data_IF_839092139594
#
_entry.id   IF_839092139594
#
_cell.length_a   1.000
_cell.length_b   1.000
_cell.length_c   1.000
_cell.angle_alpha   90.00
_cell.angle_beta   90.00
_cell.angle_gamma   90.00
#
_symmetry.space_group_name_H-M   'P 1'
#
loop_
_entity.id
_entity.type
_entity.pdbx_description
1 polymer ?
#
# COMPACT_ATOMS: atom_id res chain seq x y z
N UNK A 1 10.41 6.25 -1.34
CA UNK A 1 10.82 7.32 -0.49
C UNK A 1 10.53 7.43 0.61
N UNK A 2 9.69 6.85 1.28
CA UNK A 2 10.07 6.52 3.54
C UNK A 2 10.75 5.90 3.95
N UNK A 3 11.41 4.77 3.74
CA UNK A 3 12.83 4.18 3.52
C UNK A 3 14.11 5.05 4.01
N UNK A 4 13.78 6.00 2.73
CA UNK A 4 14.88 6.62 2.51
C UNK A 4 15.25 7.94 3.69
N UNK A 5 13.73 8.38 3.92
CA UNK A 5 13.67 9.41 4.98
C UNK A 5 14.45 9.20 6.65
N UNK A 6 13.53 7.46 6.78
CA UNK A 6 14.39 6.41 7.99
C UNK A 6 15.65 6.78 8.50
N UNK A 7 16.29 6.25 7.26
CA UNK A 7 17.85 6.49 7.10
C UNK A 7 18.48 7.60 7.56
N UNK A 8 18.20 8.55 7.03
CA UNK A 8 18.48 9.81 7.02
C UNK A 8 17.81 10.54 8.53
N UNK A 9 16.85 10.14 8.53
CA UNK A 9 16.68 10.52 10.36
C UNK A 9 17.72 9.86 11.03
N UNK A 10 18.19 8.77 11.23
CA UNK A 10 18.69 7.99 12.24
C UNK A 10 19.88 8.37 12.06
N UNK A 11 20.56 8.82 11.31
CA UNK A 11 21.89 9.54 11.08
C UNK A 11 21.92 10.52 11.92
N UNK A 12 20.59 11.30 11.48
CA UNK A 12 20.93 12.87 11.98
C UNK A 12 20.31 12.94 13.77
N UNK A 13 19.62 11.78 14.01
CA UNK A 13 19.10 11.56 15.54
C UNK A 13 20.05 10.59 16.34
N UNK A 14 20.62 9.77 15.78
CA UNK A 14 21.33 8.69 16.79
C UNK A 14 22.95 9.01 16.76
N UNK A 15 23.41 9.38 17.86
CA UNK A 15 24.62 9.31 17.61
C UNK A 15 25.58 7.75 18.07
N UNK A 16 25.38 6.93 16.86
CA UNK A 16 26.20 5.60 16.51
C UNK A 16 26.83 5.25 16.05
N UNK A 17 27.26 4.19 14.88
CA UNK A 17 28.06 4.04 14.03
C UNK A 17 27.45 4.43 12.72
N UNK A 18 27.82 5.46 12.21
CA UNK A 18 27.21 6.24 11.16
C UNK A 18 26.91 4.63 9.64
N UNK A 19 25.79 5.19 9.18
CA UNK A 19 25.16 4.01 7.98
C UNK A 19 25.29 4.93 7.16
N UNK A 20 25.87 5.89 6.61
CA UNK A 20 26.37 6.50 5.40
C UNK A 20 28.34 6.23 5.61
N UNK A 21 28.17 6.51 4.28
CA UNK A 21 30.18 7.02 4.29
C UNK A 21 30.00 8.91 4.39
N UNK A 22 31.08 9.10 5.23
CA UNK A 22 31.51 10.41 5.63
C UNK A 22 31.78 10.93 3.89
N UNK A 23 32.59 10.27 3.23
CA UNK A 23 32.47 10.72 1.53
C UNK A 23 31.58 11.15 0.97
N UNK A 24 31.03 12.38 0.52
CA UNK A 24 30.27 13.06 -0.46
C UNK A 24 30.10 11.92 -1.87
N UNK A 25 31.18 11.15 -1.87
CA UNK A 25 30.76 10.65 -3.73
C UNK A 25 30.05 9.39 -3.38
N UNK A 26 31.05 8.76 -2.06
CA UNK A 26 30.49 7.39 -1.90
C UNK A 26 28.90 7.29 -1.11
N UNK A 27 28.62 8.73 -0.41
CA UNK A 27 27.18 8.35 -0.45
C UNK A 27 26.28 8.55 -1.06
N UNK A 28 26.44 9.41 -2.23
CA UNK A 28 26.11 9.65 -3.33
C UNK A 28 25.05 8.38 -4.06
N UNK A 29 26.71 7.69 -4.63
CA UNK A 29 26.43 6.00 -4.60
C UNK A 29 25.71 5.21 -4.25
N UNK A 30 25.96 5.28 -2.58
CA UNK A 30 25.09 4.96 -1.75
C UNK A 30 23.07 4.85 -1.80
N UNK A 31 22.94 6.32 -2.05
CA UNK A 31 21.52 6.92 -2.03
C UNK A 31 21.25 6.79 -3.69
N UNK A 32 21.80 6.43 -4.70
CA UNK A 32 21.43 6.02 -5.60
C UNK A 32 20.90 4.41 -5.87
N UNK A 33 21.67 3.76 -5.17
CA UNK A 33 21.32 2.26 -5.16
C UNK A 33 20.35 2.31 -4.36
N UNK A 34 19.78 3.02 -3.11
CA UNK A 34 18.95 3.14 -2.55
C UNK A 34 17.70 2.99 -3.43
N UNK A 35 17.46 4.40 -3.64
CA UNK A 35 17.09 5.29 -4.55
C UNK A 35 16.03 4.22 -5.87
N UNK A 36 17.27 3.32 -6.66
CA UNK A 36 17.30 2.38 -7.44
C UNK A 36 15.72 0.92 -6.82
N UNK A 37 16.86 0.76 -5.62
CA UNK A 37 15.87 -0.68 -5.25
C UNK A 37 14.23 0.31 -4.42
N UNK A 38 14.56 1.41 -3.95
CA UNK A 38 12.91 1.89 -3.74
C UNK A 38 12.39 2.50 -4.59
N UNK A 39 12.60 2.79 -5.70
CA UNK A 39 11.95 2.90 -6.65
C UNK A 39 11.53 2.01 -7.55
N UNK A 40 12.39 0.85 -7.54
CA UNK A 40 12.03 -0.10 -8.91
C UNK A 40 10.85 -1.39 -8.21
N UNK A 41 10.98 -1.51 -6.71
CA UNK A 41 11.01 -2.85 -5.81
C UNK A 41 9.85 -2.59 -5.56
N UNK A 42 8.93 -1.52 -5.77
CA UNK A 42 7.10 -1.43 -4.59
C UNK A 42 6.24 -1.68 -6.03
N UNK A 43 5.86 -2.82 -6.45
CA UNK A 43 4.43 -2.81 -6.92
C UNK A 43 3.42 -1.85 -5.93
N UNK A 44 2.53 -1.52 -6.02
CA UNK A 44 1.82 -0.72 -4.81
C UNK A 44 1.54 -1.80 -4.00
N UNK A 45 2.42 -1.02 -2.46
CA UNK A 45 2.49 -1.82 -1.09
C UNK A 45 1.18 -2.24 -0.64
N UNK A 46 0.78 -3.07 -0.55
CA UNK A 46 -0.55 -3.30 -0.10
C UNK A 46 -0.33 -3.19 1.03
N UNK A 47 -1.36 -2.04 1.86
CA UNK A 47 -0.89 -2.25 3.94
C UNK A 47 -2.31 -2.42 4.25
N UNK A 48 -2.37 -2.70 5.75
CA UNK A 48 -3.55 -3.35 6.48
C UNK A 48 -4.54 -1.80 6.14
N UNK A 49 -3.72 -0.36 5.44
CA UNK A 49 -5.27 0.04 5.30
C UNK A 49 -6.15 -0.41 4.17
N UNK A 50 -5.50 -0.75 2.90
CA UNK A 50 -6.06 -0.80 1.72
C UNK A 50 -7.26 -2.72 2.38
N UNK A 51 -6.54 -3.74 2.84
CA UNK A 51 -7.23 -4.59 3.49
C UNK A 51 -8.63 -4.41 4.33
N UNK A 52 -8.55 -3.26 4.89
CA UNK A 52 -9.68 -2.49 5.66
C UNK A 52 -10.65 -1.88 4.50
N UNK A 53 -9.93 -1.46 3.92
CA UNK A 53 -10.66 -0.49 2.96
C UNK A 53 -11.84 -1.16 2.17
N UNK A 54 -11.50 -2.12 1.12
CA UNK A 54 -12.44 -2.97 0.32
C UNK A 54 -13.83 -3.15 1.28
N UNK A 55 -13.65 -3.90 2.35
CA UNK A 55 -14.79 -4.60 2.95
C UNK A 55 -15.76 -3.28 3.69
N UNK A 56 -14.72 -1.98 4.27
CA UNK A 56 -15.77 -1.04 4.70
C UNK A 56 -16.79 -0.52 3.19
N UNK A 57 -15.81 -0.17 2.12
CA UNK A 57 -16.80 0.38 0.53
C UNK A 57 -17.89 -0.55 0.57
N UNK A 58 -17.45 -2.03 0.49
CA UNK A 58 -18.31 -3.05 0.11
C UNK A 58 -20.12 -3.00 1.17
N UNK A 59 -19.39 -2.75 2.30
CA UNK A 59 -20.86 -2.36 3.54
C UNK A 59 -20.84 -0.87 3.51
N UNK A 60 -20.52 -0.09 2.98
CA UNK A 60 -21.08 1.41 2.75
C UNK A 60 -22.32 1.05 1.32
N UNK A 61 -21.66 0.32 0.63
CA UNK A 61 -22.44 0.25 -0.72
C UNK A 61 -23.61 -0.59 -0.20
N UNK A 62 -23.99 -1.57 0.73
CA UNK A 62 -24.57 -2.35 1.23
C UNK A 62 -26.23 -1.77 1.64
N UNK A 63 -25.51 -0.39 2.75
CA UNK A 63 -26.09 0.04 3.37
C UNK A 63 -26.78 1.48 2.56
N UNK A 64 -26.32 1.74 1.23
CA UNK A 64 -26.86 2.56 0.40
C UNK A 64 -26.35 4.05 1.02
N UNK A 65 -25.22 4.15 1.02
CA UNK A 65 -23.55 4.99 1.26
C UNK A 65 -23.51 5.10 0.06
N UNK A 66 -23.51 6.42 -0.35
CA UNK A 66 -22.93 7.37 -1.49
C UNK A 66 -21.86 7.43 -1.43
N UNK A 67 -21.12 6.18 -2.35
CA UNK A 67 -19.73 6.53 -2.17
C UNK A 67 -19.17 7.19 -3.21
N UNK A 68 -20.23 8.05 -3.94
CA UNK A 68 -19.09 8.93 -5.55
C UNK A 68 -18.77 10.33 -4.92
N UNK A 69 -19.46 10.22 -3.75
CA UNK A 69 -18.86 11.96 -3.21
C UNK A 69 -17.57 11.18 -2.34
N UNK A 70 -16.76 9.96 -2.52
CA UNK A 70 -15.57 9.93 -1.99
C UNK A 70 -14.46 9.50 -3.49
N UNK A 71 -14.33 10.34 -4.20
CA UNK A 71 -13.36 9.89 -5.82
C UNK A 71 -11.85 8.72 -5.34
N UNK A 72 -11.51 9.73 -4.28
CA UNK A 72 -9.92 8.66 -4.22
C UNK A 72 -10.35 7.43 -3.35
N UNK A 73 -11.36 7.39 -2.44
CA UNK A 73 -11.80 6.37 -2.02
C UNK A 73 -12.51 5.08 -2.98
N UNK A 74 -13.30 5.58 -4.35
CA UNK A 74 -13.89 4.75 -4.94
C UNK A 74 -12.34 4.32 -5.73
N UNK A 75 -11.43 5.27 -6.40
CA UNK A 75 -10.16 4.90 -7.39
C UNK A 75 -9.83 3.68 -6.49
N UNK A 76 -9.26 3.60 -5.43
CA UNK A 76 -8.25 3.06 -4.56
C UNK A 76 -9.17 1.72 -4.76
N UNK A 77 -10.58 1.49 -4.34
CA UNK A 77 -11.21 0.12 -4.36
C UNK A 77 -11.26 -0.38 -5.57
N UNK A 78 -11.35 0.22 -6.84
CA UNK A 78 -11.00 -0.51 -8.05
C UNK A 78 -9.81 -0.72 -8.19
N UNK A 79 -9.16 0.03 -7.80
CA UNK A 79 -7.39 -0.55 -7.97
C UNK A 79 -7.34 -1.78 -7.32
N UNK A 80 -7.59 -1.82 -6.43
CA UNK A 80 -7.78 -3.19 -5.39
C UNK A 80 -8.60 -4.37 -5.71
N UNK A 81 -9.77 -3.95 -6.58
CA UNK A 81 -10.61 -4.96 -6.94
C UNK A 81 -9.97 -5.63 -8.38
N UNK A 82 -9.02 -5.16 -8.66
CA UNK A 82 -8.52 -5.74 -9.75
C UNK A 82 -7.55 -6.57 -9.34
N UNK A 83 -6.67 -6.77 -8.17
CA UNK A 83 -6.02 -7.99 -7.64
C UNK A 83 -6.57 -9.21 -7.51
N UNK A 84 -6.45 -10.20 -7.44
CA UNK A 84 -6.78 -11.54 -7.65
C UNK A 84 -7.21 -11.54 -6.21
N UNK A 85 -6.30 -11.65 -5.34
CA UNK A 85 -6.45 -11.49 -3.65
C UNK A 85 -8.10 -10.84 -3.37
N UNK A 86 -8.09 -8.96 -3.36
CA UNK A 86 -9.35 -8.90 -3.45
C UNK A 86 -10.45 -9.26 -4.08
N UNK A 87 -10.18 -9.99 -5.27
CA UNK A 87 -11.53 -10.43 -6.31
C UNK A 87 -11.76 -12.04 -5.67
N UNK A 88 -11.22 -13.04 -5.56
CA UNK A 88 -10.77 -14.12 -5.35
C UNK A 88 -11.46 -14.35 -2.79
N UNK A 89 -11.17 -13.20 -2.69
CA UNK A 89 -11.75 -12.96 -1.41
C UNK A 89 -12.96 -12.26 -0.95
N UNK A 90 -13.67 -11.62 -2.19
CA UNK A 90 -15.24 -11.46 -2.59
C UNK A 90 -16.25 -12.11 -1.63
N UNK A 91 -16.75 -11.10 -0.70
CA UNK A 91 -18.36 -12.35 0.00
C UNK A 91 -19.25 -13.11 -1.07
N UNK A 92 -19.40 -12.12 -2.43
CA UNK A 92 -20.21 -13.37 -3.34
C UNK A 92 -19.37 -15.28 -3.95
N UNK A 93 -18.16 -14.72 -3.54
CA UNK A 93 -16.54 -16.50 -3.89
C UNK A 93 -16.85 -16.78 -2.99
N UNK A 94 -17.09 -16.70 -1.65
CA UNK A 94 -16.80 -17.73 -0.60
C UNK A 94 -18.06 -19.24 -0.48
N UNK A 95 -17.13 -20.69 0.00
CA UNK A 95 -18.52 -21.61 0.30
C UNK A 95 -19.72 -21.73 0.41
N UNK A 96 -20.03 -20.58 1.13
CA UNK A 96 -20.78 -19.94 2.43
C UNK A 96 -22.12 -19.18 1.91
N UNK A 97 -21.56 -18.69 0.58
CA UNK A 97 -22.51 -17.16 -0.02
C UNK A 97 -23.55 -18.19 -0.18
N UNK A 98 -24.66 -17.36 0.13
CA UNK A 98 -26.46 -17.99 -0.49
C UNK A 98 -26.49 -18.05 -1.99
N UNK A 99 -27.02 -19.22 -2.59
CA UNK A 99 -26.83 -19.15 -3.70
C UNK A 99 -27.42 -18.13 -4.71
N UNK A 100 -28.00 -17.02 -4.12
CA UNK A 100 -28.86 -15.86 -4.95
C UNK A 100 -27.84 -14.88 -4.92
N UNK A 101 -26.11 -14.93 -4.15
CA UNK A 101 -25.66 -14.08 -3.63
C UNK A 101 -24.37 -14.47 -4.33
N UNK A 102 -24.22 -15.64 -4.99
CA UNK A 102 -22.86 -15.91 -5.87
C UNK A 102 -23.03 -15.22 -6.84
N UNK A 103 -21.38 -14.99 -7.20
CA UNK A 103 -21.14 -14.43 -8.26
C UNK A 103 -20.83 -15.27 -9.69
#
# INVERSE_FOLDING_TARGET
MAKLAIIQYIEETRPGPALLPADPQKRAKVRMICDLIASGIQPLQISMADICLVPQVYNAERFKVDVDQFPTIKRLNQTLLALEAFSTSHPSCQPDTPADLRA
#
